data_IF_245681948450
#
_entry.id   IF_245681948450
#
_cell.length_a   1.000
_cell.length_b   1.000
_cell.length_c   1.000
_cell.angle_alpha   90.00
_cell.angle_beta   90.00
_cell.angle_gamma   90.00
#
_symmetry.space_group_name_H-M   'P 1'
#
loop_
_entity.id
_entity.type
_entity.pdbx_description
1 polymer ?
#
# COMPACT_ATOMS: atom_id res chain seq x y z
N UNK A 1 81.23 49.21 -70.53
CA UNK A 1 80.12 47.69 -70.61
C UNK A 1 79.30 47.93 -69.76
N UNK A 2 78.22 48.39 -70.56
CA UNK A 2 76.77 48.20 -69.65
C UNK A 2 76.28 46.49 -70.38
N UNK A 3 75.96 46.09 -68.93
CA UNK A 3 75.07 45.17 -69.06
C UNK A 3 73.81 45.20 -69.25
N UNK A 4 72.43 45.37 -70.01
CA UNK A 4 71.20 44.90 -69.83
C UNK A 4 71.01 43.77 -69.29
N UNK A 5 70.12 43.51 -68.12
CA UNK A 5 69.23 42.93 -67.42
C UNK A 5 67.70 43.18 -68.18
N UNK A 6 67.73 42.33 -68.94
CA UNK A 6 66.05 41.58 -69.06
C UNK A 6 65.16 41.04 -67.96
N UNK A 7 64.51 41.65 -67.81
CA UNK A 7 62.89 41.56 -66.50
C UNK A 7 61.81 40.40 -67.51
N UNK A 8 62.38 39.42 -67.08
CA UNK A 8 60.66 38.36 -67.39
C UNK A 8 59.74 38.95 -66.78
N UNK A 9 58.72 39.30 -67.25
CA UNK A 9 57.44 39.78 -66.49
C UNK A 9 56.68 38.06 -66.04
N UNK A 10 56.57 37.22 -64.82
CA UNK A 10 55.93 36.41 -65.29
C UNK A 10 54.40 36.50 -64.62
N UNK A 11 53.74 36.35 -65.38
CA UNK A 11 52.27 36.55 -65.51
C UNK A 11 51.99 35.10 -64.86
N UNK A 12 51.15 35.02 -63.56
CA UNK A 12 50.88 33.92 -62.57
C UNK A 12 49.56 34.35 -62.83
N UNK A 13 48.85 33.50 -63.60
CA UNK A 13 47.23 33.34 -64.21
C UNK A 13 46.81 32.56 -62.64
N UNK A 14 46.02 33.25 -61.76
CA UNK A 14 45.25 32.67 -60.87
C UNK A 14 44.22 32.45 -61.24
N UNK A 15 43.90 30.91 -61.45
CA UNK A 15 42.35 30.02 -61.55
C UNK A 15 41.70 30.05 -60.27
N UNK A 16 40.95 31.16 -60.00
CA UNK A 16 40.04 30.79 -59.00
C UNK A 16 38.78 29.84 -59.11
N UNK A 17 39.38 28.42 -59.23
CA UNK A 17 37.86 27.76 -59.15
C UNK A 17 36.95 27.89 -57.85
N UNK A 18 35.90 27.92 -58.61
CA UNK A 18 34.75 28.17 -57.84
C UNK A 18 34.70 26.85 -57.07
N UNK A 19 34.67 26.04 -55.92
CA UNK A 19 34.43 25.20 -55.46
C UNK A 19 32.65 25.09 -55.38
N UNK A 20 32.02 24.69 -55.93
CA UNK A 20 30.61 24.36 -55.65
C UNK A 20 30.42 23.71 -54.24
N UNK A 21 30.28 23.91 -53.48
CA UNK A 21 29.71 22.70 -52.65
C UNK A 21 28.90 21.85 -53.68
N UNK A 22 29.02 20.39 -53.11
CA UNK A 22 28.02 19.52 -54.17
C UNK A 22 26.44 19.77 -52.94
N UNK A 23 25.17 19.78 -53.73
CA UNK A 23 24.33 20.03 -53.06
C UNK A 23 23.95 18.47 -52.22
N UNK A 24 23.44 18.88 -50.61
CA UNK A 24 23.20 17.91 -50.14
C UNK A 24 22.49 16.72 -50.51
N UNK A 25 22.87 15.80 -49.96
CA UNK A 25 21.70 14.20 -50.06
C UNK A 25 20.97 14.74 -49.15
N UNK A 26 19.95 14.01 -49.53
CA UNK A 26 18.24 13.62 -48.81
C UNK A 26 18.77 12.52 -47.11
N UNK A 27 19.27 12.58 -46.35
CA UNK A 27 19.51 11.29 -45.83
C UNK A 27 18.38 10.46 -45.33
N UNK A 28 17.13 10.88 -45.77
CA UNK A 28 15.48 10.00 -45.95
C UNK A 28 15.88 8.79 -47.28
N UNK A 29 15.95 9.79 -48.31
CA UNK A 29 15.24 9.58 -49.34
C UNK A 29 16.44 9.03 -50.23
N UNK A 30 17.94 9.62 -49.91
CA UNK A 30 18.96 9.32 -50.48
C UNK A 30 19.19 10.06 -52.19
N UNK A 31 18.41 11.29 -51.85
CA UNK A 31 18.14 12.23 -53.34
C UNK A 31 19.25 13.57 -52.93
N UNK A 32 19.83 13.94 -54.33
CA UNK A 32 20.00 15.55 -54.40
C UNK A 32 19.15 16.66 -54.01
N UNK A 33 19.48 17.17 -53.06
CA UNK A 33 18.51 17.88 -52.43
C UNK A 33 18.61 19.53 -53.29
N UNK A 34 17.58 20.09 -54.29
CA UNK A 34 17.57 20.54 -55.07
C UNK A 34 17.34 22.26 -54.08
N UNK A 35 17.85 22.77 -54.16
CA UNK A 35 17.03 24.72 -53.03
C UNK A 35 17.17 24.24 -51.52
N UNK A 36 15.99 24.95 -50.84
CA UNK A 36 15.92 24.50 -49.24
C UNK A 36 16.18 23.58 -48.74
N UNK A 37 16.80 23.09 -47.88
CA UNK A 37 16.77 21.60 -47.40
C UNK A 37 16.81 21.92 -45.62
N UNK A 38 16.04 21.39 -45.06
CA UNK A 38 16.01 21.04 -43.21
C UNK A 38 17.20 20.63 -43.04
N UNK A 39 18.02 21.25 -41.96
CA UNK A 39 19.11 20.53 -41.10
C UNK A 39 18.81 20.16 -39.68
N UNK A 40 18.90 19.07 -39.74
CA UNK A 40 18.46 18.01 -38.24
C UNK A 40 19.32 17.14 -37.74
N UNK A 41 20.17 17.17 -36.34
CA UNK A 41 21.12 16.33 -36.00
C UNK A 41 22.28 16.26 -37.00
N UNK A 42 22.37 17.35 -37.66
CA UNK A 42 23.67 17.09 -38.89
C UNK A 42 23.21 16.26 -40.03
N UNK A 43 21.89 16.11 -40.10
CA UNK A 43 22.03 15.92 -41.53
C UNK A 43 21.00 16.11 -42.15
N UNK A 44 20.99 16.41 -43.93
CA UNK A 44 20.44 16.91 -44.57
C UNK A 44 18.38 16.45 -44.58
N UNK A 45 17.83 17.16 -44.85
CA UNK A 45 16.50 16.70 -45.56
C UNK A 45 15.62 17.21 -46.30
N UNK A 46 14.85 17.02 -47.69
CA UNK A 46 13.84 17.84 -48.21
C UNK A 46 12.91 18.01 -47.11
N UNK A 47 12.37 19.17 -46.95
CA UNK A 47 11.00 19.55 -46.55
C UNK A 47 9.77 18.09 -46.31
N UNK A 48 9.55 17.50 -47.33
CA UNK A 48 8.58 16.91 -47.26
C UNK A 48 8.84 15.35 -46.52
N UNK A 49 10.05 14.74 -46.65
CA UNK A 49 10.66 13.50 -46.39
C UNK A 49 10.69 13.78 -45.23
N UNK A 50 11.56 15.11 -44.50
CA UNK A 50 11.73 15.21 -42.74
C UNK A 50 9.66 15.66 -42.00
N UNK A 51 8.78 16.17 -43.07
CA UNK A 51 7.73 15.69 -42.04
C UNK A 51 6.80 14.45 -41.74
N UNK A 52 7.76 14.14 -43.44
CA UNK A 52 6.21 12.96 -43.89
C UNK A 52 6.98 11.48 -42.63
N UNK A 53 8.26 11.46 -42.87
CA UNK A 53 8.95 10.30 -42.32
C UNK A 53 9.94 10.30 -41.57
N UNK A 54 10.44 11.49 -40.85
CA UNK A 54 11.63 11.61 -39.97
C UNK A 54 10.89 12.10 -38.66
N UNK A 55 10.06 13.23 -38.83
CA UNK A 55 9.78 14.49 -37.71
C UNK A 55 8.96 13.16 -36.60
N UNK A 56 9.00 13.81 -35.21
CA UNK A 56 8.46 12.67 -34.53
C UNK A 56 7.21 12.50 -34.56
N UNK A 57 6.37 11.30 -34.09
CA UNK A 57 5.08 11.46 -34.08
C UNK A 57 4.50 11.26 -32.75
N UNK A 58 3.24 11.86 -32.32
CA UNK A 58 2.63 11.80 -30.88
C UNK A 58 1.97 9.78 -31.46
N UNK A 59 2.37 9.04 -29.81
CA UNK A 59 2.05 7.73 -30.23
C UNK A 59 0.62 7.59 -29.85
N UNK A 60 0.39 9.15 -28.98
CA UNK A 60 -1.35 9.11 -28.72
C UNK A 60 -2.01 9.27 -30.02
N UNK A 61 -2.12 9.93 -30.34
CA UNK A 61 -2.75 11.10 -31.60
C UNK A 61 -2.36 10.91 -32.77
N UNK A 62 -0.97 10.13 -33.64
CA UNK A 62 -0.52 10.16 -34.31
C UNK A 62 -0.03 11.15 -35.31
N UNK A 63 -0.78 12.54 -34.64
CA UNK A 63 -0.13 13.67 -35.34
C UNK A 63 1.40 14.20 -34.81
N UNK A 64 2.24 14.79 -36.24
CA UNK A 64 3.38 15.40 -35.88
C UNK A 64 3.76 16.22 -34.94
N UNK A 65 4.79 16.13 -34.12
CA UNK A 65 5.15 16.65 -32.93
C UNK A 65 5.87 18.09 -33.10
N UNK A 66 5.51 19.48 -32.93
CA UNK A 66 6.46 20.35 -33.26
C UNK A 66 6.63 20.92 -31.78
N UNK A 67 7.94 21.39 -31.47
CA UNK A 67 8.49 21.66 -30.57
C UNK A 67 8.57 20.74 -28.95
N UNK A 68 7.74 21.14 -28.59
CA UNK A 68 7.81 20.23 -26.72
C UNK A 68 7.80 18.88 -26.90
N UNK A 69 7.91 18.25 -26.16
CA UNK A 69 7.41 16.53 -26.38
C UNK A 69 7.10 15.87 -24.76
N UNK A 70 6.42 15.03 -24.26
CA UNK A 70 6.65 14.28 -23.20
C UNK A 70 7.35 13.11 -23.84
N UNK A 71 8.32 12.22 -23.10
CA UNK A 71 8.95 10.98 -22.82
C UNK A 71 8.64 10.10 -22.32
N UNK A 72 7.77 8.63 -22.82
CA UNK A 72 7.54 7.79 -21.91
C UNK A 72 8.01 6.39 -22.49
N UNK A 73 8.64 5.64 -22.11
CA UNK A 73 9.02 4.23 -22.59
C UNK A 73 9.78 4.15 -24.14
N UNK A 74 10.03 5.10 -24.64
CA UNK A 74 10.88 5.69 -25.88
C UNK A 74 9.37 6.07 -26.79
N UNK A 75 8.45 6.17 -26.46
CA UNK A 75 7.38 7.18 -27.57
C UNK A 75 7.14 8.28 -26.91
N UNK A 76 7.39 9.17 -27.94
CA UNK A 76 7.04 10.69 -27.73
C UNK A 76 5.77 11.30 -27.74
N UNK A 77 4.79 11.94 -26.80
CA UNK A 77 3.64 12.55 -26.81
C UNK A 77 3.00 13.90 -27.17
N UNK A 78 2.47 14.98 -27.42
CA UNK A 78 2.05 16.21 -27.27
C UNK A 78 2.12 16.13 -25.45
N UNK A 79 2.36 17.32 -24.98
CA UNK A 79 2.49 17.75 -23.69
C UNK A 79 0.72 17.59 -22.93
N UNK A 80 -0.34 17.70 -23.75
CA UNK A 80 -1.71 17.88 -23.72
C UNK A 80 -2.01 16.20 -23.79
N UNK A 81 -1.45 15.46 -24.84
CA UNK A 81 -1.88 14.06 -25.11
C UNK A 81 -1.49 13.32 -23.88
N UNK A 82 0.19 13.47 -23.24
CA UNK A 82 0.41 12.89 -22.18
C UNK A 82 -0.33 13.43 -21.13
N UNK A 83 -0.73 14.67 -20.68
CA UNK A 83 -0.94 15.12 -19.36
C UNK A 83 -2.92 14.40 -19.33
N UNK A 84 -3.40 14.21 -20.67
CA UNK A 84 -4.94 14.17 -20.70
C UNK A 84 -5.42 12.44 -20.48
N UNK A 85 -4.06 11.82 -21.20
CA UNK A 85 -4.69 10.27 -22.20
C UNK A 85 -3.62 9.30 -21.30
N UNK A 86 -2.31 9.87 -21.07
CA UNK A 86 -1.12 9.01 -20.37
C UNK A 86 -1.35 8.94 -19.26
N UNK A 87 -0.79 9.98 -18.20
CA UNK A 87 -1.08 9.93 -16.94
C UNK A 87 -1.97 9.39 -16.18
N UNK A 88 -1.44 8.63 -15.28
CA UNK A 88 -3.11 8.21 -14.18
C UNK A 88 -3.84 8.95 -13.85
N UNK A 89 -4.77 8.92 -13.28
CA UNK A 89 -5.74 9.69 -13.05
C UNK A 89 -5.94 9.80 -11.54
N UNK A 90 -6.02 10.73 -10.57
CA UNK A 90 -6.39 10.74 -9.35
C UNK A 90 -7.38 10.05 -8.80
N UNK A 91 -7.74 8.89 -8.08
CA UNK A 91 -9.38 8.29 -7.75
C UNK A 91 -10.06 9.00 -7.12
N UNK A 92 -9.76 10.29 -6.72
CA UNK A 92 -10.63 11.26 -5.45
C UNK A 92 -11.23 12.15 -6.74
N UNK A 93 -10.49 13.00 -7.37
CA UNK A 93 -10.98 14.23 -8.26
C UNK A 93 -11.01 13.82 -9.62
N UNK A 94 -10.56 12.92 -10.01
CA UNK A 94 -9.97 12.54 -11.59
C UNK A 94 -9.67 13.19 -12.35
N UNK A 95 -8.49 14.00 -11.64
CA UNK A 95 -7.39 15.01 -12.29
C UNK A 95 -6.01 14.59 -12.66
N UNK A 96 -5.78 14.06 -13.51
CA UNK A 96 -4.17 14.14 -14.06
C UNK A 96 -3.19 13.49 -12.76
N UNK A 97 -2.64 12.95 -12.42
CA UNK A 97 -1.47 13.24 -11.29
C UNK A 97 -0.35 13.74 -11.93
N UNK A 98 -0.05 14.47 -12.10
CA UNK A 98 1.16 15.03 -12.14
C UNK A 98 1.89 15.52 -10.87
N UNK A 99 3.38 15.27 -10.63
CA UNK A 99 4.41 15.61 -9.78
C UNK A 99 4.05 13.85 -8.92
N UNK A 100 4.07 14.04 -7.58
CA UNK A 100 4.11 13.83 -6.51
C UNK A 100 2.99 12.94 -6.29
N UNK A 101 2.38 11.60 -6.07
CA UNK A 101 1.34 11.36 -5.85
C UNK A 101 1.29 10.08 -5.00
N UNK A 102 0.31 9.79 -3.92
CA UNK A 102 -0.05 8.36 -3.51
C UNK A 102 -0.42 7.38 -3.70
N UNK A 103 0.08 6.10 -3.59
CA UNK A 103 -1.08 4.76 -3.78
C UNK A 103 -1.08 4.47 -2.59
N UNK A 104 -2.32 4.01 -2.24
CA UNK A 104 -2.66 3.49 -0.93
C UNK A 104 -2.70 1.70 -0.86
N UNK A 105 -2.94 0.98 -0.11
CA UNK A 105 -2.53 -0.62 -0.18
C UNK A 105 -3.39 -1.20 -1.53
N UNK A 106 -5.00 -0.27 -1.18
CA UNK A 106 -6.23 -0.62 -2.20
C UNK A 106 -5.71 -0.77 -3.69
N UNK A 107 -4.16 0.04 -4.09
CA UNK A 107 -4.57 0.46 -4.96
C UNK A 107 -4.91 1.61 -6.10
N UNK A 108 -5.22 2.53 -4.63
CA UNK A 108 -6.16 4.04 -5.03
C UNK A 108 -5.10 5.14 -5.03
N UNK A 109 -4.46 5.29 -6.23
CA UNK A 109 -3.43 6.36 -6.53
C UNK A 109 -4.47 8.09 -6.25
N UNK A 110 -3.83 9.22 -5.72
CA UNK A 110 -4.29 10.18 -5.47
C UNK A 110 -3.06 11.15 -4.96
N UNK A 111 -3.62 12.39 -5.22
CA UNK A 111 -2.87 13.81 -5.16
C UNK A 111 -1.86 13.81 -3.41
N UNK A 112 -1.32 14.03 -3.46
CA UNK A 112 -0.43 14.68 -1.95
C UNK A 112 -1.35 15.29 -0.87
N UNK A 113 -2.20 16.21 -1.75
CA UNK A 113 -3.70 17.09 -1.06
C UNK A 113 -4.80 16.48 -0.21
N UNK A 114 -4.96 15.46 -1.19
CA UNK A 114 -6.47 14.72 -0.63
C UNK A 114 -5.73 14.12 0.99
N UNK A 115 -4.36 13.62 1.27
CA UNK A 115 -3.77 12.82 2.43
C UNK A 115 -3.99 14.01 3.88
N UNK A 116 -4.07 15.35 3.67
CA UNK A 116 -4.53 16.30 4.42
C UNK A 116 -5.45 16.83 4.46
N UNK A 117 -6.33 16.70 3.16
CA UNK A 117 -7.60 16.86 3.67
C UNK A 117 -9.18 16.06 3.79
N UNK A 118 -8.44 14.99 3.87
CA UNK A 118 -9.87 13.71 3.71
C UNK A 118 -8.91 13.31 5.21
N UNK A 119 -10.12 12.52 6.11
CA UNK A 119 -9.95 11.77 7.52
C UNK A 119 -9.58 10.45 6.83
N UNK A 120 -8.63 9.63 7.52
CA UNK A 120 -8.45 8.21 7.11
C UNK A 120 -9.08 7.10 8.19
N UNK A 121 -9.80 6.35 7.74
CA UNK A 121 -10.69 5.31 8.47
C UNK A 121 -9.91 4.54 8.91
N UNK A 122 -10.40 4.55 10.49
CA UNK A 122 -9.66 3.87 11.57
C UNK A 122 -9.30 2.06 11.27
N UNK A 123 -9.96 1.72 10.43
CA UNK A 123 -10.07 0.18 10.78
C UNK A 123 -9.10 -0.16 8.76
N UNK A 124 -9.30 0.58 7.94
CA UNK A 124 -8.61 -0.25 6.74
C UNK A 124 -7.77 1.33 6.37
N UNK A 125 -7.50 2.52 6.82
CA UNK A 125 -6.60 3.66 6.39
C UNK A 125 -6.79 3.87 4.88
N UNK A 126 -8.20 3.60 4.38
CA UNK A 126 -8.50 4.78 2.85
C UNK A 126 -8.69 6.02 3.83
N UNK A 127 -8.35 6.90 2.40
CA UNK A 127 -8.95 8.01 2.35
C UNK A 127 -10.65 8.11 2.57
N UNK A 128 -11.62 8.93 3.20
CA UNK A 128 -13.04 8.82 3.54
C UNK A 128 -13.11 10.09 2.19
N UNK A 129 -13.97 9.70 1.54
CA UNK A 129 -14.46 10.09 0.35
C UNK A 129 -15.93 9.15 -0.11
N UNK A 130 -16.64 10.19 -0.71
CA UNK A 130 -17.94 9.30 -1.69
C UNK A 130 -17.04 7.99 -2.85
N UNK A 131 -15.87 8.74 -3.57
CA UNK A 131 -15.44 7.87 -4.79
C UNK A 131 -14.90 6.53 -4.47
N UNK A 132 -13.83 6.78 -3.08
CA UNK A 132 -13.38 5.47 -3.02
C UNK A 132 -14.39 4.90 -1.86
N UNK A 133 -15.02 5.31 -0.72
CA UNK A 133 -15.40 4.16 0.24
C UNK A 133 -17.28 4.90 0.48
N UNK A 134 -17.81 5.24 -0.64
CA UNK A 134 -18.73 5.66 -0.42
C UNK A 134 -19.14 6.34 0.69
N UNK A 135 -18.28 7.19 0.94
CA UNK A 135 -18.41 8.01 2.33
C UNK A 135 -18.14 7.82 3.22
N UNK A 136 -18.07 8.11 4.56
CA UNK A 136 -17.91 7.55 6.25
C UNK A 136 -18.59 9.15 7.20
N UNK A 137 -18.07 8.65 8.48
CA UNK A 137 -18.87 9.48 9.21
C UNK A 137 -17.52 9.15 10.65
N UNK A 138 -17.57 10.51 11.53
CA UNK A 138 -16.75 10.46 12.48
C UNK A 138 -17.93 9.43 13.85
N UNK A 139 -17.17 8.65 14.29
CA UNK A 139 -17.82 8.07 15.59
C UNK A 139 -17.49 8.91 16.86
N UNK A 140 -18.42 8.54 17.65
CA UNK A 140 -18.57 9.83 19.44
C UNK A 140 -17.48 9.55 19.74
N UNK A 141 -16.53 9.16 19.67
CA UNK A 141 -15.27 8.99 20.73
C UNK A 141 -14.18 8.99 19.69
N UNK A 142 -14.23 9.84 18.47
CA UNK A 142 -13.32 10.49 17.41
C UNK A 142 -12.87 9.82 16.37
N UNK A 143 -12.89 8.66 16.54
CA UNK A 143 -12.60 7.16 15.21
C UNK A 143 -13.52 7.66 13.53
N UNK A 144 -12.75 7.64 12.99
CA UNK A 144 -13.51 7.84 11.59
C UNK A 144 -13.59 6.58 10.64
N UNK A 145 -14.84 6.17 10.55
CA UNK A 145 -15.33 5.09 9.57
C UNK A 145 -16.21 5.31 8.55
N UNK A 146 -15.11 4.64 7.63
CA UNK A 146 -15.68 4.79 6.18
C UNK A 146 -16.77 3.45 5.69
N UNK A 147 -17.40 3.82 4.78
CA UNK A 147 -18.87 3.10 4.52
C UNK A 147 -18.65 1.53 3.77
N UNK A 148 -17.51 1.47 3.39
CA UNK A 148 -17.43 -0.20 3.26
C UNK A 148 -17.00 -0.93 4.60
N UNK A 149 -16.27 -0.15 5.34
CA UNK A 149 -16.08 -0.71 6.85
C UNK A 149 -17.38 -0.72 7.40
N UNK A 150 -18.22 0.28 7.23
CA UNK A 150 -19.71 0.11 8.06
C UNK A 150 -20.33 -0.34 7.92
N UNK A 151 -20.60 -1.14 6.69
CA UNK A 151 -21.67 -1.95 6.02
C UNK A 151 -21.42 -3.77 6.60
N UNK A 152 -20.28 -3.68 7.56
CA UNK A 152 -20.13 -4.96 8.02
C UNK A 152 -20.01 -4.51 9.67
N UNK A 153 -20.37 -3.84 10.67
CA UNK A 153 -19.39 -3.03 11.62
C UNK A 153 -20.61 -3.83 12.36
N UNK A 154 -19.45 -4.31 13.87
CA UNK A 154 -19.79 -5.20 14.55
C UNK A 154 -20.49 -3.98 15.69
N UNK A 155 -21.95 -3.91 15.90
CA UNK A 155 -22.09 -2.91 16.62
C UNK A 155 -23.85 -3.09 17.74
N UNK A 156 -23.91 -4.54 18.31
CA UNK A 156 -24.92 -5.18 18.59
C UNK A 156 -24.97 -6.56 18.95
N UNK A 157 -25.44 -7.15 19.48
CA UNK A 157 -25.30 -8.43 20.16
C UNK A 157 -25.44 -9.75 19.63
N UNK A 158 -26.41 -9.64 18.66
CA UNK A 158 -26.33 -10.72 17.59
C UNK A 158 -25.42 -11.04 16.99
N UNK A 159 -24.77 -9.45 16.38
CA UNK A 159 -23.31 -10.12 15.33
C UNK A 159 -22.37 -10.52 16.33
N UNK A 160 -22.07 -10.16 17.96
CA UNK A 160 -21.42 -10.52 18.71
C UNK A 160 -21.66 -11.78 19.03
N UNK A 161 -22.62 -12.29 19.43
CA UNK A 161 -22.68 -13.69 19.85
C UNK A 161 -22.31 -14.94 18.58
N UNK A 162 -22.96 -14.58 17.56
CA UNK A 162 -23.18 -15.20 15.99
C UNK A 162 -21.10 -15.70 15.91
N UNK A 163 -20.71 -13.88 15.89
CA UNK A 163 -18.92 -14.10 16.61
C UNK A 163 -18.10 -14.89 17.08
N UNK A 164 -18.52 -14.62 18.32
CA UNK A 164 -18.47 -15.74 19.53
C UNK A 164 -18.54 -17.73 19.68
N UNK A 165 -19.69 -17.46 19.22
CA UNK A 165 -20.05 -19.10 18.29
C UNK A 165 -18.98 -19.51 17.06
N UNK A 166 -18.45 -18.37 16.26
CA UNK A 166 -17.88 -18.77 15.23
C UNK A 166 -16.25 -18.98 15.81
N UNK A 167 -16.13 -18.14 16.27
CA UNK A 167 -14.34 -17.61 17.00
C UNK A 167 -14.15 -19.22 17.70
N UNK A 168 -15.24 -19.57 18.71
CA UNK A 168 -15.07 -20.99 19.71
C UNK A 168 -14.73 -22.07 18.84
N UNK A 169 -15.81 -22.10 17.88
CA UNK A 169 -15.74 -23.76 17.03
C UNK A 169 -14.31 -23.51 16.44
N UNK A 170 -14.18 -22.22 15.56
CA UNK A 170 -12.53 -22.20 14.63
C UNK A 170 -11.90 -22.44 16.00
N UNK A 171 -11.33 -22.35 16.97
CA UNK A 171 -10.30 -22.28 18.50
C UNK A 171 -10.53 -24.03 18.52
N UNK A 172 -11.54 -24.69 18.78
CA UNK A 172 -11.66 -26.10 18.93
C UNK A 172 -11.50 -26.93 18.03
N UNK A 173 -11.39 -26.19 16.64
CA UNK A 173 -10.81 -27.18 15.57
C UNK A 173 -9.61 -27.51 15.45
N UNK A 174 -8.84 -26.48 16.28
CA UNK A 174 -7.45 -26.15 16.31
C UNK A 174 -6.78 -26.63 17.47
N UNK A 175 -7.65 -27.61 18.60
CA UNK A 175 -7.33 -27.97 20.03
C UNK A 175 -7.25 -27.13 20.96
N UNK A 176 -7.84 -25.96 20.84
CA UNK A 176 -7.87 -24.51 21.56
C UNK A 176 -9.11 -24.68 22.10
N UNK A 177 -9.15 -25.57 23.35
CA UNK A 177 -10.71 -26.30 23.91
C UNK A 177 -10.57 -26.05 25.92
N UNK A 178 -11.58 -26.17 26.21
CA UNK A 178 -12.20 -25.49 27.74
C UNK A 178 -11.95 -24.38 27.98
N UNK A 179 -11.83 -23.20 26.92
CA UNK A 179 -12.23 -22.15 27.45
C UNK A 179 -13.62 -22.28 28.33
N UNK A 180 -13.74 -21.16 29.38
CA UNK A 180 -15.02 -20.95 30.25
C UNK A 180 -16.18 -20.65 29.16
N UNK A 181 -17.96 -21.33 29.80
CA UNK A 181 -18.67 -21.06 28.94
C UNK A 181 -18.95 -19.50 28.76
N UNK A 182 -19.33 -19.09 30.02
CA UNK A 182 -20.01 -17.99 30.52
C UNK A 182 -18.87 -16.70 30.76
N UNK A 183 -18.37 -16.43 29.62
CA UNK A 183 -17.15 -15.32 29.19
C UNK A 183 -18.37 -13.55 29.04
N UNK A 184 -17.77 -12.75 29.67
CA UNK A 184 -18.36 -11.58 29.63
C UNK A 184 -17.76 -10.62 28.27
N UNK A 185 -18.19 -10.60 27.18
CA UNK A 185 -18.11 -9.52 26.76
C UNK A 185 -19.01 -8.08 26.22
N UNK A 186 -17.90 -7.32 26.48
CA UNK A 186 -18.43 -6.03 26.13
C UNK A 186 -18.05 -5.02 25.13
N UNK A 187 -18.81 -4.61 24.09
CA UNK A 187 -18.92 -3.47 22.95
C UNK A 187 -18.50 -1.93 23.90
N UNK A 188 -17.58 -1.70 23.55
CA UNK A 188 -17.13 -0.22 23.91
C UNK A 188 -16.59 0.70 23.20
N UNK A 189 -16.52 2.28 23.09
CA UNK A 189 -15.75 3.02 22.59
C UNK A 189 -13.97 2.91 22.98
N UNK A 190 -13.25 3.28 22.54
CA UNK A 190 -12.15 4.00 22.90
C UNK A 190 -11.97 4.48 23.73
N UNK A 191 -12.45 5.60 24.52
CA UNK A 191 -12.52 6.34 25.50
C UNK A 191 -12.56 5.37 26.51
N UNK A 192 -13.45 4.13 27.06
CA UNK A 192 -13.62 3.27 27.81
C UNK A 192 -12.61 2.02 27.74
N UNK A 193 -12.36 1.72 26.33
CA UNK A 193 -10.75 1.04 26.26
C UNK A 193 -9.52 1.48 26.67
N UNK A 194 -9.44 3.26 26.40
CA UNK A 194 -8.62 4.07 27.34
C UNK A 194 -8.40 3.55 28.83
N UNK A 195 -9.61 3.77 29.52
CA UNK A 195 -9.65 3.52 30.93
C UNK A 195 -9.70 2.51 31.72
N UNK A 196 -9.69 1.26 30.71
CA UNK A 196 -9.74 0.42 31.30
C UNK A 196 -7.93 -0.50 31.02
N UNK A 197 -7.83 0.15 29.98
CA UNK A 197 -5.91 -0.45 30.15
C UNK A 197 -4.73 0.28 30.89
N UNK A 198 -3.77 -0.05 31.15
CA UNK A 198 -2.97 1.02 31.82
C UNK A 198 -2.01 1.18 30.76
N UNK A 199 -1.92 -0.18 30.11
CA UNK A 199 -0.84 -0.17 28.35
C UNK A 199 -1.65 0.21 27.34
N UNK A 200 -2.51 1.09 27.35
CA UNK A 200 -3.49 1.12 26.52
C UNK A 200 -2.50 1.87 25.10
N UNK A 201 -2.85 2.06 24.01
CA UNK A 201 -2.20 2.33 22.84
C UNK A 201 -3.72 2.59 21.62
N UNK A 202 -3.84 3.75 20.85
CA UNK A 202 -4.51 3.75 19.78
C UNK A 202 -4.38 2.75 18.64
N UNK A 203 -3.60 1.69 18.60
CA UNK A 203 -3.69 0.46 18.10
C UNK A 203 -4.31 -0.60 19.44
N UNK A 204 -4.74 -0.73 20.11
CA UNK A 204 -5.73 -1.45 20.54
C UNK A 204 -6.73 -1.59 20.09
N UNK A 205 -7.46 -2.41 20.07
CA UNK A 205 -8.80 -2.96 19.24
C UNK A 205 -9.65 -3.56 20.07
N UNK A 206 -9.08 -4.75 21.46
CA UNK A 206 -9.13 -5.48 22.14
C UNK A 206 -8.80 -5.09 23.62
N UNK A 207 -9.12 -5.31 24.59
CA UNK A 207 -8.82 -5.90 26.29
C UNK A 207 -9.26 -6.72 26.70
N UNK A 208 -8.97 -7.73 27.73
CA UNK A 208 -9.29 -8.78 28.40
C UNK A 208 -8.65 -8.76 30.01
N UNK A 209 -9.53 -8.24 31.13
CA UNK A 209 -9.32 -7.96 32.39
C UNK A 209 -9.67 -9.54 32.90
N UNK A 210 -8.48 -9.64 33.58
CA UNK A 210 -8.58 -10.95 34.43
C UNK A 210 -8.69 -10.50 36.13
N UNK A 211 -9.34 -11.21 36.73
CA UNK A 211 -9.75 -11.25 38.10
C UNK A 211 -9.66 -12.47 38.62
N UNK A 212 -8.80 -12.68 40.00
CA UNK A 212 -8.50 -14.17 40.40
C UNK A 212 -8.76 -13.59 42.31
N UNK A 213 -9.71 -14.71 42.50
CA UNK A 213 -10.40 -14.43 44.17
C UNK A 213 -9.42 -15.71 44.62
N UNK A 214 -8.35 -15.29 45.78
CA UNK A 214 -8.26 -16.34 46.88
C UNK A 214 -8.75 -16.24 47.85
N UNK A 215 -8.65 -17.31 48.72
CA UNK A 215 -8.54 -17.82 50.09
C UNK A 215 -8.30 -18.63 50.67
N UNK A 216 -7.10 -18.10 51.54
CA UNK A 216 -6.29 -18.50 52.62
C UNK A 216 -4.91 -19.41 51.59
N UNK A 217 -4.79 -18.66 50.62
CA UNK A 217 -3.56 -18.95 49.51
C UNK A 217 -4.29 -19.92 48.74
N UNK A 218 -5.87 -20.16 48.89
CA UNK A 218 -6.04 -21.23 47.64
C UNK A 218 -6.77 -20.36 46.32
N UNK A 219 -7.27 -20.65 45.23
CA UNK A 219 -8.06 -19.65 44.48
C UNK A 219 -8.96 -20.71 44.05
N UNK A 220 -10.06 -19.24 44.65
CA UNK A 220 -11.58 -19.80 44.75
C UNK A 220 -12.10 -19.99 43.35
N UNK A 221 -11.57 -18.60 42.55
CA UNK A 221 -12.55 -18.32 41.53
C UNK A 221 -11.29 -17.32 40.55
N UNK A 222 -11.96 -18.06 39.29
CA UNK A 222 -10.86 -17.38 38.60
C UNK A 222 -11.90 -16.47 37.20
N UNK A 223 -11.91 -15.33 36.98
CA UNK A 223 -13.02 -14.76 36.30
C UNK A 223 -12.10 -13.97 34.86
N UNK A 224 -12.56 -13.97 33.68
CA UNK A 224 -12.23 -12.83 32.34
C UNK A 224 -13.49 -12.30 31.87
N UNK A 225 -12.94 -11.10 31.84
CA UNK A 225 -14.08 -9.89 31.10
C UNK A 225 -13.35 -9.50 29.96
N UNK A 226 -13.95 -10.33 28.79
CA UNK A 226 -13.67 -9.44 27.41
C UNK A 226 -14.39 -7.99 27.32
N UNK A 227 -13.70 -6.67 26.32
CA UNK A 227 -13.81 -5.78 26.12
C UNK A 227 -13.25 -5.64 24.71
N UNK A 228 -14.01 -5.12 23.43
CA UNK A 228 -13.76 -5.03 22.24
C UNK A 228 -14.51 -3.77 21.70
N UNK A 229 -13.53 -2.97 20.65
CA UNK A 229 -14.29 -1.79 20.75
C UNK A 229 -15.34 -2.00 19.29
N UNK A 230 -16.43 -0.90 19.60
CA UNK A 230 -17.61 -1.20 18.95
C UNK A 230 -16.93 -0.48 17.31
N UNK A 231 -18.05 -0.93 16.86
CA UNK A 231 -17.81 -0.69 15.00
C UNK A 231 -16.49 -1.01 14.19
N UNK A 232 -16.36 -2.23 14.79
CA UNK A 232 -15.11 -3.11 13.74
C UNK A 232 -16.06 -3.86 12.86
N UNK A 233 -15.55 -3.70 11.48
CA UNK A 233 -15.55 -4.31 10.79
C UNK A 233 -15.69 -6.22 10.96
N UNK A 234 -16.60 -6.92 10.67
CA UNK A 234 -16.68 -8.21 11.66
C UNK A 234 -15.83 -9.41 10.91
N UNK A 235 -14.80 -8.82 10.55
CA UNK A 235 -13.41 -9.98 10.66
C UNK A 235 -12.59 -9.41 11.20
N UNK A 236 -12.48 -8.33 11.32
CA UNK A 236 -11.17 -7.90 12.49
C UNK A 236 -12.23 -7.94 13.91
N UNK A 237 -13.53 -7.64 13.65
CA UNK A 237 -13.91 -7.82 15.15
C UNK A 237 -13.70 -9.40 15.33
N UNK A 238 -13.89 -10.79 14.90
CA UNK A 238 -13.96 -12.07 14.69
C UNK A 238 -12.45 -12.49 15.45
N UNK A 239 -11.65 -11.52 14.51
CA UNK A 239 -9.88 -11.63 14.73
C UNK A 239 -9.40 -11.06 16.18
N UNK A 240 -9.84 -9.84 16.72
CA UNK A 240 -9.54 -9.45 17.99
C UNK A 240 -10.37 -10.01 19.21
N UNK A 241 -11.26 -10.88 18.91
CA UNK A 241 -12.06 -11.60 19.65
C UNK A 241 -11.21 -12.82 19.87
N UNK A 242 -10.68 -13.16 18.97
CA UNK A 242 -10.22 -14.62 18.88
C UNK A 242 -8.82 -14.22 19.72
N UNK A 243 -8.26 -13.24 19.33
CA UNK A 243 -6.91 -12.71 20.11
C UNK A 243 -7.17 -12.72 21.81
N UNK A 244 -8.40 -12.10 22.28
CA UNK A 244 -9.02 -11.50 23.54
C UNK A 244 -8.72 -13.30 24.24
N UNK A 245 -9.36 -14.47 23.67
CA UNK A 245 -10.23 -15.58 24.00
C UNK A 245 -8.61 -16.47 24.35
N UNK A 246 -7.76 -15.92 23.53
CA UNK A 246 -6.30 -17.12 24.00
C UNK A 246 -5.61 -16.52 24.86
N UNK A 247 -6.38 -14.57 25.68
CA UNK A 247 -5.52 -14.30 26.49
C UNK A 247 -6.37 -15.21 27.72
N UNK A 248 -7.46 -15.67 27.90
CA UNK A 248 -8.47 -16.33 28.74
C UNK A 248 -8.13 -17.31 28.76
N UNK A 249 -7.21 -18.11 27.47
CA UNK A 249 -7.05 -19.51 27.34
C UNK A 249 -5.72 -20.00 28.23
N UNK A 250 -4.79 -18.50 28.04
CA UNK A 250 -3.39 -18.37 28.90
C UNK A 250 -3.90 -18.64 30.48
N UNK A 251 -4.64 -17.67 31.24
CA UNK A 251 -5.12 -17.39 32.08
C UNK A 251 -5.65 -18.55 33.23
N UNK A 252 -6.48 -19.29 31.96
CA UNK A 252 -7.01 -20.73 32.56
C UNK A 252 -5.86 -21.56 32.95
N UNK A 253 -5.07 -21.34 32.56
CA UNK A 253 -3.80 -22.53 32.27
C UNK A 253 -2.43 -22.01 33.44
N UNK A 254 -3.13 -20.55 34.06
CA UNK A 254 -1.88 -20.23 34.93
C UNK A 254 -0.35 -20.26 33.84
N UNK A 255 -0.90 -20.18 32.60
CA UNK A 255 0.89 -19.93 31.88
C UNK A 255 0.99 -18.28 31.86
N UNK A 256 2.15 -17.70 33.14
CA UNK A 256 2.66 -17.06 32.34
C UNK A 256 4.00 -16.62 31.82
N UNK A 257 3.59 -15.88 30.69
CA UNK A 257 4.78 -16.01 29.40
C UNK A 257 4.90 -14.75 29.27
N UNK A 258 6.20 -14.61 28.98
CA UNK A 258 6.94 -13.30 28.29
C UNK A 258 5.89 -12.60 27.30
N UNK A 259 6.07 -11.39 27.55
CA UNK A 259 5.07 -10.48 26.57
C UNK A 259 5.22 -11.25 25.36
N UNK A 260 6.54 -10.94 24.34
CA UNK A 260 7.04 -11.05 23.03
C UNK A 260 5.97 -12.42 22.57
N UNK A 261 5.67 -13.67 23.69
CA UNK A 261 5.19 -14.85 23.46
C UNK A 261 3.90 -15.09 23.77
N UNK A 262 3.54 -13.90 24.74
CA UNK A 262 1.78 -14.23 25.28
C UNK A 262 1.27 -13.63 23.49
N UNK A 263 1.44 -12.09 23.50
CA UNK A 263 1.14 -11.23 22.54
C UNK A 263 1.24 -12.22 21.32
N UNK A 264 2.23 -12.81 21.07
CA UNK A 264 2.81 -13.61 19.41
C UNK A 264 1.78 -14.49 19.40
N UNK A 265 1.46 -15.39 20.30
CA UNK A 265 0.50 -16.35 20.57
C UNK A 265 -0.83 -16.15 20.41
N UNK A 266 -1.56 -14.64 21.22
CA UNK A 266 -2.64 -14.59 21.18
C UNK A 266 -3.16 -13.44 19.50
N UNK A 267 -2.05 -13.56 19.12
CA UNK A 267 -1.94 -12.75 17.14
C UNK A 267 -2.00 -14.29 16.43
N UNK A 268 -1.79 -15.32 16.94
CA UNK A 268 -2.30 -16.51 16.02
C UNK A 268 -3.66 -16.54 16.13
N UNK A 269 -4.74 -15.94 16.96
CA UNK A 269 -5.57 -16.28 17.07
C UNK A 269 -6.63 -15.59 15.76
N UNK A 270 -6.14 -13.99 16.06
CA UNK A 270 -6.35 -12.99 14.99
C UNK A 270 -5.43 -14.17 13.20
N UNK A 271 -4.66 -14.59 13.12
CA UNK A 271 -4.03 -14.92 12.25
C UNK A 271 -5.03 -15.82 11.07
N UNK A 272 -5.62 -16.82 12.42
CA UNK A 272 -6.27 -17.54 12.26
C UNK A 272 -8.05 -17.30 11.82
N UNK A 273 -8.30 -16.22 11.91
CA UNK A 273 -9.47 -15.66 11.54
C UNK A 273 -9.23 -15.40 10.20
N UNK A 274 -8.17 -14.69 10.01
CA UNK A 274 -8.11 -13.91 8.81
C UNK A 274 -8.18 -15.26 7.70
N UNK A 275 -7.21 -16.07 8.17
CA UNK A 275 -7.09 -17.13 6.82
C UNK A 275 -8.02 -17.98 7.00
N UNK A 276 -9.18 -17.74 7.74
CA UNK A 276 -10.26 -18.85 7.63
C UNK A 276 -10.96 -18.16 6.75
N UNK A 277 -11.08 -16.66 6.58
CA UNK A 277 -12.30 -15.64 5.81
C UNK A 277 -11.07 -14.96 4.55
N UNK A 278 -10.30 -15.81 3.89
CA UNK A 278 -9.57 -14.91 2.85
C UNK A 278 -10.59 -14.05 2.34
N UNK A 279 -9.81 -12.38 2.30
CA UNK A 279 -10.18 -11.61 1.35
C UNK A 279 -9.16 -10.60 1.47
N UNK A 280 -9.25 -9.28 0.80
CA UNK A 280 -8.60 -8.81 0.60
C UNK A 280 -8.28 -7.56 2.03
N UNK A 281 -9.44 -7.50 2.63
CA UNK A 281 -9.27 -7.13 3.63
C UNK A 281 -8.23 -8.01 5.07
N UNK A 282 -8.49 -9.36 4.64
CA UNK A 282 -7.72 -10.08 5.64
C UNK A 282 -6.43 -10.26 5.35
N UNK A 283 -5.44 -9.97 4.17
CA UNK A 283 -4.96 -10.11 3.63
C UNK A 283 -3.85 -8.43 3.50
N UNK A 284 -4.46 -7.27 4.07
CA UNK A 284 -4.28 -6.19 4.38
C UNK A 284 -3.71 -6.29 6.03
N UNK A 285 -4.46 -6.39 6.58
CA UNK A 285 -4.47 -7.54 8.18
C UNK A 285 -3.27 -7.95 8.52
N UNK A 286 -3.25 -9.13 7.76
CA UNK A 286 -2.00 -10.18 7.81
C UNK A 286 -0.68 -9.66 7.84
N UNK A 287 -0.59 -8.64 6.57
CA UNK A 287 0.54 -7.93 5.80
C UNK A 287 0.89 -6.96 6.86
N UNK A 288 -0.18 -5.96 8.01
CA UNK A 288 0.25 -5.17 8.58
C UNK A 288 0.36 -6.10 9.74
N UNK A 289 0.39 -7.32 10.63
CA UNK A 289 0.76 -8.06 11.61
C UNK A 289 2.03 -8.38 11.21
N UNK A 290 2.38 -8.58 9.85
CA UNK A 290 4.12 -9.27 9.28
C UNK A 290 4.90 -7.76 9.19
N UNK A 291 4.31 -6.88 9.23
CA UNK A 291 5.56 -5.98 8.87
C UNK A 291 5.27 -4.79 10.33
N UNK A 292 4.61 -5.43 11.26
CA UNK A 292 4.83 -3.80 12.67
C UNK A 292 6.01 -4.66 13.29
N UNK A 293 6.74 -3.48 13.70
CA UNK A 293 7.76 -3.23 14.57
C UNK A 293 7.74 -3.16 15.75
N UNK A 294 6.73 -3.45 16.27
CA UNK A 294 6.30 -3.30 17.43
C UNK A 294 6.90 -4.57 18.26
N UNK A 295 7.60 -4.53 18.90
CA UNK A 295 8.19 -5.69 20.07
C UNK A 295 7.08 -6.99 20.47
N UNK A 296 6.13 -6.88 20.56
CA UNK A 296 5.38 -7.48 21.37
C UNK A 296 4.53 -8.54 20.31
N UNK A 297 3.36 -6.95 19.39
CA UNK A 297 2.52 -8.03 18.54
C UNK A 297 3.34 -7.69 17.22
N UNK A 298 3.94 -7.07 17.04
CA UNK A 298 5.32 -7.50 15.67
C UNK A 298 6.03 -8.68 15.94
N UNK A 299 7.26 -8.36 16.52
CA UNK A 299 8.20 -9.42 16.34
C UNK A 299 7.86 -10.72 16.99
N UNK A 300 6.80 -10.85 18.38
CA UNK A 300 6.14 -11.76 19.05
C UNK A 300 5.35 -12.92 18.09
N UNK A 301 4.91 -12.05 17.57
CA UNK A 301 3.61 -12.66 16.03
C UNK A 301 4.47 -13.21 15.16
N UNK A 302 5.69 -12.59 14.20
CA UNK A 302 6.41 -13.75 13.47
C UNK A 302 7.30 -14.71 14.17
N UNK A 303 7.18 -14.42 15.32
CA UNK A 303 8.00 -15.77 15.94
C UNK A 303 7.10 -16.78 16.32
N UNK A 304 5.85 -16.56 16.60
CA UNK A 304 5.06 -17.76 16.70
C UNK A 304 4.47 -17.74 15.58
N UNK A 305 4.33 -17.42 14.59
CA UNK A 305 3.60 -17.90 13.55
C UNK A 305 4.62 -18.31 12.72
N UNK A 306 6.17 -18.66 12.56
CA UNK A 306 6.61 -18.98 12.19
C UNK A 306 7.09 -20.79 12.87
N UNK A 307 6.61 -20.72 14.41
CA UNK A 307 6.89 -21.68 15.35
C UNK A 307 5.74 -22.84 14.77
N UNK A 308 4.52 -22.10 14.36
CA UNK A 308 3.06 -22.90 14.41
C UNK A 308 3.56 -23.59 12.67
N UNK A 309 3.97 -22.45 11.47
CA UNK A 309 4.09 -23.05 10.01
C UNK A 309 4.84 -23.99 10.50
N UNK A 310 5.92 -24.23 11.01
CA UNK A 310 6.98 -25.67 11.51
C UNK A 310 6.72 -26.93 11.99
N UNK A 311 5.87 -26.31 13.61
CA UNK A 311 5.27 -27.54 14.32
C UNK A 311 3.85 -27.94 14.82
N UNK A 312 2.97 -27.00 13.60
CA UNK A 312 1.39 -27.12 14.23
C UNK A 312 0.94 -26.66 15.63
N UNK A 313 0.22 -26.50 15.69
CA UNK A 313 -0.88 -26.20 17.08
C UNK A 313 -0.46 -26.99 17.81
N UNK A 314 -0.90 -28.53 17.74
CA UNK A 314 -0.62 -29.58 18.73
C UNK A 314 0.50 -29.37 19.46
N UNK A 315 1.60 -29.09 19.21
CA UNK A 315 3.25 -29.12 19.32
C UNK A 315 3.39 -27.53 19.96
N UNK A 316 2.85 -26.66 19.78
CA UNK A 316 2.69 -25.15 20.34
C UNK A 316 1.63 -25.45 21.65
N UNK A 317 0.82 -25.85 21.76
CA UNK A 317 0.05 -25.74 23.09
C UNK A 317 0.87 -26.96 23.87
N UNK A 318 1.39 -28.10 24.10
CA UNK A 318 1.97 -28.91 24.35
C UNK A 318 3.43 -28.41 25.22
N UNK A 319 4.11 -27.04 24.31
CA UNK A 319 5.46 -27.03 24.68
C UNK A 319 5.37 -25.48 24.92
N UNK A 320 4.20 -24.50 25.10
CA UNK A 320 3.67 -23.49 25.10
C UNK A 320 4.73 -22.71 26.40
N UNK A 321 4.85 -23.27 27.79
CA UNK A 321 5.09 -22.63 28.79
C UNK A 321 6.94 -23.27 28.47
N UNK A 322 7.42 -23.88 27.98
CA UNK A 322 8.62 -24.05 27.62
C UNK A 322 9.67 -22.95 26.32
N UNK A 323 8.58 -22.48 25.81
CA UNK A 323 8.77 -21.78 24.71
C UNK A 323 9.53 -20.01 25.55
N UNK A 324 9.20 -19.95 26.74
CA UNK A 324 9.18 -18.48 27.21
C UNK A 324 10.85 -17.86 27.76
#
# INVERSE_FOLDING_TARGET
MRRLALNFLLILVLFVGIIRAADPECSYCNKTIEGNYLSVDGKSYHEDCYRDHVQPRCAHCGKVIDGKYALLNDEMYHPECYTNHILPRCAICDQPLQGKYYTDYWGNSFHESHSSELSECHTCGRLICDELTGGGYELSDGRYLCGICNETAVTGDFLLESSLSYVLRLLEANGIDNLPDDIPITLVDQQKLRQLSVSYSDAMHGFTDHNTQTRNVHVVSKESHIYILSHLPLTMFRAVLAHELLHVYLFERNLDLRSDIREGFCNLGSEMVYQDTPSEYAEFRLLNMTKSQDPDYGYGYRKMSGLLDQRGWRYLLETLDEIN
#
